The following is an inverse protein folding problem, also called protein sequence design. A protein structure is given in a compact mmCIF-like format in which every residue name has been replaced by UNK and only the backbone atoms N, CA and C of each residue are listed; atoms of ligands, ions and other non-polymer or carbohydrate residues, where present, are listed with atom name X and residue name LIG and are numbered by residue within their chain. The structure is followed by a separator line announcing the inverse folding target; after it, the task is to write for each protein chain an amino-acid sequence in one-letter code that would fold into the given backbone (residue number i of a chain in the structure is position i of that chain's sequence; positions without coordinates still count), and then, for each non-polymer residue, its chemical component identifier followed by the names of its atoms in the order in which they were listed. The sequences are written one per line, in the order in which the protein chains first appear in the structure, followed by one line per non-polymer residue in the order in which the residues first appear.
data_IF_617525541854
#
_entry.id   IF_617525541854
#
_cell.length_a   1.000
_cell.length_b   1.000
_cell.length_c   1.000
_cell.angle_alpha   90.00
_cell.angle_beta   90.00
_cell.angle_gamma   90.00
#
_symmetry.space_group_name_H-M   'P 1'
#
loop_
_entity.id
_entity.type
_entity.pdbx_description
1 polymer ?
#
# COMPACT_ATOMS: atom_id res chain seq x y z
N UNK A 1 -6.88 -12.88 11.09
CA UNK A 1 -7.49 -11.64 10.25
C UNK A 1 -6.04 -11.04 10.12
N UNK A 2 -6.03 -10.66 9.06
CA UNK A 2 -5.11 -10.21 8.10
C UNK A 2 -5.69 -8.86 7.89
N UNK A 3 -5.26 -7.76 7.67
CA UNK A 3 -5.07 -6.14 7.14
C UNK A 3 -3.79 -4.85 7.39
N UNK A 4 -3.87 -3.80 6.12
CA UNK A 4 -3.07 -2.85 6.28
C UNK A 4 -3.82 -2.18 6.36
N UNK A 5 -3.18 -0.29 6.71
CA UNK A 5 -3.44 0.89 6.48
C UNK A 5 -4.12 0.77 5.18
N UNK A 6 -5.40 2.05 4.91
CA UNK A 6 -6.01 2.03 3.99
C UNK A 6 -6.00 3.71 3.41
N UNK A 7 -6.06 3.75 2.54
CA UNK A 7 -5.62 5.05 1.64
C UNK A 7 -6.41 6.40 2.21
N UNK A 8 -8.19 5.61 3.17
CA UNK A 8 -8.08 7.06 3.40
C UNK A 8 -7.62 7.73 5.46
N UNK A 9 -6.28 6.68 5.68
CA UNK A 9 -5.64 6.94 6.61
C UNK A 9 -4.22 7.94 6.18
N UNK A 10 -3.99 7.59 4.66
CA UNK A 10 -3.01 8.59 4.35
C UNK A 10 -3.58 9.64 3.93
N UNK A 11 -4.51 10.16 3.39
CA UNK A 11 -4.99 10.88 2.69
C UNK A 11 -5.58 11.81 4.45
N UNK A 12 -5.78 11.34 5.22
CA UNK A 12 -5.84 12.19 5.99
C UNK A 12 -5.06 13.53 6.78
N UNK A 13 -3.68 12.62 7.12
CA UNK A 13 -2.33 13.57 7.16
C UNK A 13 -2.06 14.57 5.94
N UNK A 14 -1.16 15.67 6.52
CA UNK A 14 -0.88 16.81 5.23
C UNK A 14 0.05 16.21 4.28
N UNK A 15 0.92 14.99 4.74
CA UNK A 15 2.11 14.21 3.46
C UNK A 15 2.00 13.12 4.24
N UNK A 16 2.43 11.79 2.97
CA UNK A 16 2.37 11.01 3.33
C UNK A 16 3.53 9.75 4.30
N UNK A 17 4.34 11.03 4.06
CA UNK A 17 5.75 10.05 5.59
C UNK A 17 4.94 10.41 6.56
N UNK A 18 4.31 11.69 7.48
CA UNK A 18 3.41 11.19 8.39
C UNK A 18 2.91 10.52 8.31
N UNK A 19 1.84 10.19 7.50
CA UNK A 19 0.79 9.06 7.94
C UNK A 19 1.84 7.49 8.69
N UNK A 20 2.47 7.58 7.31
CA UNK A 20 3.89 6.38 7.83
C UNK A 20 3.96 6.24 8.95
N UNK A 21 4.85 7.38 9.38
CA UNK A 21 5.68 7.54 10.76
C UNK A 21 4.09 7.06 11.79
N UNK A 22 3.02 7.95 11.70
CA UNK A 22 2.17 7.77 12.80
C UNK A 22 1.74 5.99 12.91
N UNK A 23 1.95 5.91 11.69
CA UNK A 23 1.29 4.00 11.29
C UNK A 23 2.24 3.40 12.50
N UNK A 24 3.48 3.42 12.10
CA UNK A 24 4.48 2.78 12.38
C UNK A 24 4.70 2.96 13.95
N UNK A 25 4.23 4.10 14.61
CA UNK A 25 4.34 4.48 16.35
C UNK A 25 2.99 3.55 16.63
N UNK A 26 1.29 3.74 16.18
CA UNK A 26 1.18 3.05 16.78
C UNK A 26 0.90 1.20 16.64
N UNK A 27 1.61 0.73 15.45
CA UNK A 27 1.91 -0.77 14.91
C UNK A 27 3.03 -1.45 14.35
N UNK A 28 4.01 -0.92 15.49
CA UNK A 28 5.63 -1.34 15.17
C UNK A 28 5.83 -2.46 15.01
N UNK A 29 5.30 -3.62 15.14
CA UNK A 29 5.56 -4.77 14.78
C UNK A 29 4.47 -5.44 13.27
N UNK A 30 3.71 -4.62 13.12
CA UNK A 30 2.47 -4.81 11.71
C UNK A 30 2.88 -3.50 10.79
N UNK A 31 3.74 -3.12 10.44
CA UNK A 31 4.31 -2.22 9.26
C UNK A 31 4.20 -2.65 7.58
N UNK A 32 2.96 -3.04 7.26
CA UNK A 32 2.79 -2.90 5.80
C UNK A 32 2.52 -1.72 5.18
N UNK A 33 3.30 -0.60 4.32
CA UNK A 33 2.88 0.43 4.00
C UNK A 33 2.41 0.73 2.64
N UNK A 34 0.83 1.11 2.67
CA UNK A 34 0.44 1.29 1.08
C UNK A 34 1.21 2.62 0.67
N UNK A 35 2.21 2.19 -1.10
CA UNK A 35 2.47 3.11 -1.17
C UNK A 35 2.87 4.17 -2.41
N UNK A 36 1.26 3.85 -2.86
CA UNK A 36 0.67 4.40 -4.24
C UNK A 36 -0.82 5.38 -3.98
N UNK A 37 -0.91 6.12 -2.96
CA UNK A 37 -2.02 6.96 -2.74
C UNK A 37 -1.81 8.42 -4.05
N UNK A 38 0.14 8.66 -3.47
CA UNK A 38 0.14 9.56 -4.69
C UNK A 38 0.86 9.09 -5.74
N UNK A 39 2.13 8.56 -5.57
CA UNK A 39 2.89 8.21 -6.20
C UNK A 39 4.05 6.89 -5.85
N UNK A 40 3.55 5.93 -6.09
CA UNK A 40 4.38 4.82 -6.13
C UNK A 40 5.99 4.41 -5.95
N UNK A 41 6.24 4.94 -6.34
CA UNK A 41 7.79 5.12 -6.13
C UNK A 41 8.61 6.18 -4.88
N UNK A 42 7.89 7.60 -5.05
CA UNK A 42 7.97 8.09 -3.92
C UNK A 42 7.59 7.61 -2.13
N UNK A 43 6.48 7.16 -2.59
CA UNK A 43 5.71 6.32 -1.36
C UNK A 43 6.93 4.79 -1.00
N UNK A 44 7.49 4.34 -2.21
CA UNK A 44 8.11 3.35 -1.55
C UNK A 44 9.47 4.13 -0.65
N UNK A 45 10.46 5.16 -1.52
CA UNK A 45 11.07 6.19 -0.37
C UNK A 45 10.61 5.87 0.50
N UNK A 46 9.38 6.91 1.12
CA UNK A 46 8.90 7.51 2.02
C UNK A 46 8.86 5.89 3.28
N UNK A 47 8.19 4.88 2.99
CA UNK A 47 8.38 3.41 3.43
C UNK A 47 9.95 3.67 3.91
N UNK A 48 10.59 3.37 3.25
CA UNK A 48 11.95 3.09 3.61
C UNK A 48 12.74 3.79 4.64
N UNK A 49 11.99 5.19 4.28
CA UNK A 49 13.02 6.11 5.22
C UNK A 49 12.45 5.92 6.55
N UNK A 50 10.93 5.50 6.75
CA UNK A 50 10.34 5.37 7.90
C UNK A 50 10.90 3.96 8.41
N UNK A 51 11.07 2.74 7.53
CA UNK A 51 11.70 1.47 8.29
C UNK A 51 12.62 1.57 8.85
N UNK A 52 13.80 2.47 8.50
CA UNK A 52 14.93 3.14 8.80
C UNK A 52 14.89 3.12 10.26
N UNK A 53 13.93 4.18 10.79
CA UNK A 53 13.43 5.08 11.83
C UNK A 53 13.04 3.43 12.84
N UNK A 54 12.28 3.20 12.21
CA UNK A 54 11.59 1.45 13.15
C UNK A 54 12.90 0.68 13.55
N UNK A 55 13.38 0.26 12.87
CA UNK A 55 14.38 -0.31 13.25
C UNK A 55 15.48 -0.11 13.87
N UNK A 56 15.62 1.56 14.30
CA UNK A 56 16.88 1.90 15.15
C UNK A 56 15.60 1.56 16.71
N UNK A 57 14.29 1.79 16.66
CA UNK A 57 13.50 0.92 17.81
C UNK A 57 13.38 0.00 18.03
N UNK A 58 14.40 -0.96 17.27
CA UNK A 58 14.26 -2.49 17.67
C UNK A 58 13.43 -3.30 17.04
N UNK A 59 12.52 -2.97 15.67
CA UNK A 59 11.36 -3.70 15.03
C UNK A 59 11.32 -2.77 13.61
N UNK A 60 10.73 -3.96 12.43
CA UNK A 60 11.03 -4.79 11.15
C UNK A 60 9.83 -4.29 10.16
N UNK A 61 10.17 -3.61 9.67
CA UNK A 61 8.89 -3.50 8.58
C UNK A 61 8.55 -4.76 7.79
N UNK A 62 7.47 -4.89 7.63
CA UNK A 62 6.96 -6.19 6.99
C UNK A 62 6.93 -6.12 5.32
N UNK A 63 6.38 -5.10 5.17
CA UNK A 63 6.81 -5.16 3.98
C UNK A 63 6.18 -3.39 3.48
N UNK A 64 5.62 -3.33 1.52
CA UNK A 64 4.90 -2.34 1.44
C UNK A 64 3.42 -3.28 -0.05
N UNK A 65 2.19 -2.24 0.37
CA UNK A 65 1.41 -2.91 -0.30
C UNK A 65 1.21 -1.85 -1.55
N UNK A 66 0.88 -2.78 -3.13
CA UNK A 66 0.82 -2.06 -4.44
C UNK A 66 -0.49 -2.83 -4.72
N UNK A 67 -1.42 -1.46 -5.10
CA UNK A 67 -2.98 -1.27 -5.25
C UNK A 67 -3.45 -0.78 -6.82
N UNK A 68 -2.70 0.16 -7.33
CA UNK A 68 -2.79 0.40 -8.72
C UNK A 68 -1.45 0.49 -9.62
N UNK A 69 -1.48 0.74 -10.40
CA UNK A 69 -0.34 1.51 -11.50
C UNK A 69 -0.25 -0.18 -12.70
N UNK A 70 0.89 -0.21 -13.07
CA UNK A 70 1.75 -1.15 -13.89
C UNK A 70 2.52 -2.03 -11.94
N UNK A 71 1.50 -2.77 -11.91
CA UNK A 71 2.22 -4.03 -10.35
C UNK A 71 3.15 -4.76 -10.87
N UNK A 72 3.41 -4.89 -11.70
CA UNK A 72 5.20 -5.53 -12.44
C UNK A 72 6.33 -5.07 -12.72
N UNK A 73 6.10 -3.89 -13.29
CA UNK A 73 6.67 -3.07 -13.09
C UNK A 73 7.68 -2.33 -12.02
N UNK A 74 6.41 -2.18 -11.19
CA UNK A 74 6.59 -1.23 -9.86
C UNK A 74 6.95 -2.48 -8.95
N UNK A 75 6.95 -2.96 -8.70
CA UNK A 75 7.01 -4.25 -7.87
C UNK A 75 8.54 -4.89 -7.86
N UNK A 76 9.21 -4.80 -9.56
CA UNK A 76 10.61 -4.77 -10.11
C UNK A 76 11.73 -3.65 -8.99
N UNK A 77 11.02 -2.81 -9.35
CA UNK A 77 11.35 -1.34 -9.04
C UNK A 77 11.68 -1.59 -7.54
N UNK A 78 9.81 -1.24 -6.98
CA UNK A 78 9.88 -1.46 -5.03
C UNK A 78 11.28 -2.57 -4.75
N UNK A 79 11.05 -3.67 -5.13
CA UNK A 79 12.18 -4.84 -4.62
C UNK A 79 13.78 -4.57 -4.95
N UNK A 80 13.71 -3.99 -6.08
CA UNK A 80 15.33 -3.36 -6.24
C UNK A 80 15.73 -2.19 -4.98
N UNK A 81 14.89 -1.35 -5.13
CA UNK A 81 14.98 -0.11 -3.78
C UNK A 81 14.81 -0.83 -2.30
N UNK A 82 14.16 -1.57 -2.19
CA UNK A 82 13.89 -2.41 -0.73
C UNK A 82 15.19 -3.05 -0.62
N UNK A 83 15.98 -3.65 -1.18
CA UNK A 83 17.22 -4.95 -1.14
C UNK A 83 18.38 -3.76 -1.53
N UNK A 84 18.36 -2.89 -1.76
CA UNK A 84 19.68 -1.53 -1.88
C UNK A 84 19.46 -0.98 -0.53
N UNK A 85 18.32 -0.35 0.04
CA UNK A 85 18.17 0.08 1.29
C UNK A 85 18.38 -1.11 2.05
N UNK A 86 18.53 -2.75 2.47
CA UNK A 86 18.90 -3.77 3.39
C UNK A 86 17.46 -4.30 4.12
N UNK A 87 16.41 -3.71 3.06
CA UNK A 87 14.98 -4.62 3.61
C UNK A 87 15.09 -5.89 2.61
N UNK A 88 15.70 -6.85 2.52
CA UNK A 88 15.55 -7.61 1.54
C UNK A 88 14.60 -8.95 2.23
N UNK A 89 14.23 -9.19 3.53
CA UNK A 89 13.47 -9.86 3.69
C UNK A 89 11.75 -9.14 3.84
N UNK A 90 11.73 -7.91 3.62
CA UNK A 90 10.37 -7.30 3.16
C UNK A 90 9.66 -7.29 2.30
N UNK A 91 8.43 -7.78 2.19
CA UNK A 91 7.45 -8.24 1.48
C UNK A 91 6.92 -7.43 0.25
N UNK A 92 6.78 -7.95 -0.76
CA UNK A 92 5.57 -7.20 -2.07
C UNK A 92 4.12 -7.39 -1.44
N UNK A 93 3.40 -6.93 -1.35
CA UNK A 93 1.61 -7.08 -0.85
C UNK A 93 1.20 -6.34 -2.63
N UNK A 94 0.28 -7.50 -3.41
CA UNK A 94 -0.39 -6.96 -4.55
C UNK A 94 -1.64 -7.08 -4.35
N UNK A 95 -2.50 -6.29 -4.29
CA UNK A 95 -3.98 -5.94 -4.61
C UNK A 95 -4.86 -5.08 -5.47
N UNK A 96 -6.28 -5.30 -5.68
CA UNK A 96 -6.75 -4.38 -6.80
C UNK A 96 -7.06 -5.42 -7.95
N UNK A 97 -8.26 -5.60 -8.04
CA UNK A 97 -9.22 -6.42 -9.08
C UNK A 97 -8.16 -7.35 -9.92
N UNK A 98 -7.94 -8.47 -9.03
CA UNK A 98 -6.71 -9.33 -9.06
C UNK A 98 -7.93 -10.53 -9.47
N UNK A 99 -7.65 -11.72 -10.04
CA UNK A 99 -7.88 -13.16 -10.62
C UNK A 99 -6.46 -14.24 -10.87
N UNK A 100 -6.94 -15.62 -10.92
CA UNK A 100 -6.14 -16.26 -11.40
C UNK A 100 -5.10 -16.15 -12.50
N UNK A 101 -6.02 -15.40 -13.68
CA UNK A 101 -5.59 -15.34 -15.03
C UNK A 101 -4.25 -14.14 -14.71
N UNK A 102 -5.13 -12.80 -14.31
CA UNK A 102 -3.78 -11.66 -13.87
C UNK A 102 -3.03 -12.19 -12.69
N UNK A 103 -2.90 -12.80 -12.00
CA UNK A 103 -1.52 -13.51 -11.36
C UNK A 103 -0.85 -14.30 -11.87
N UNK A 104 -1.58 -15.13 -12.65
CA UNK A 104 -0.61 -15.91 -13.74
C UNK A 104 0.39 -15.08 -14.33
N UNK A 105 -0.11 -14.17 -15.25
CA UNK A 105 0.17 -12.89 -16.64
C UNK A 105 1.95 -12.24 -15.49
N UNK A 106 1.21 -11.74 -14.60
CA UNK A 106 2.01 -10.96 -13.70
C UNK A 106 3.52 -11.44 -13.21
N UNK A 107 3.04 -13.06 -12.72
CA UNK A 107 4.13 -14.31 -12.34
C UNK A 107 4.94 -14.81 -13.66
N UNK A 108 4.48 -14.63 -15.10
CA UNK A 108 4.89 -14.70 -16.61
C UNK A 108 6.11 -13.82 -16.20
N UNK A 109 5.43 -12.57 -16.06
CA UNK A 109 6.39 -11.34 -16.61
C UNK A 109 7.41 -10.89 -15.55
N UNK A 110 7.38 -12.06 -14.50
CA UNK A 110 8.56 -11.75 -13.58
C UNK A 110 8.55 -10.82 -12.43
N UNK A 111 7.27 -10.73 -11.98
CA UNK A 111 6.49 -9.48 -11.02
C UNK A 111 7.51 -9.98 -9.74
N UNK A 112 7.65 -8.99 -9.15
CA UNK A 112 8.30 -9.34 -7.51
C UNK A 112 7.32 -9.39 -6.67
N UNK A 113 6.33 -10.11 -7.03
CA UNK A 113 4.99 -9.68 -5.37
C UNK A 113 5.20 -11.08 -4.76
N UNK A 114 4.83 -10.94 -3.51
CA UNK A 114 5.00 -11.81 -2.52
C UNK A 114 3.93 -12.54 -2.17
N UNK A 115 2.88 -11.63 -2.03
CA UNK A 115 1.77 -11.92 -1.30
C UNK A 115 0.62 -10.88 -2.49
N UNK A 116 -0.25 -12.07 -2.62
CA UNK A 116 -1.54 -11.51 -3.47
C UNK A 116 -3.55 -11.35 -2.62
N UNK A 117 -3.63 -10.14 -2.54
CA UNK A 117 -4.57 -10.02 -1.99
C UNK A 117 -6.05 -9.67 -2.75
N UNK A 118 -7.09 -11.00 -3.03
CA UNK A 118 -7.75 -11.25 -4.21
C UNK A 118 -9.72 -10.76 -2.95
N UNK A 119 -10.24 -10.21 -4.03
CA UNK A 119 -11.37 -9.49 -2.92
C UNK A 119 -12.46 -9.78 -3.95
N UNK A 120 -13.28 -9.00 -4.89
CA UNK A 120 -14.44 -9.30 -5.46
C UNK A 120 -14.55 -10.24 -5.91
N UNK A 121 -13.74 -10.91 -7.00
CA UNK A 121 -13.75 -12.25 -8.31
C UNK A 121 -13.28 -13.35 -7.04
N UNK A 122 -12.77 -13.71 -5.76
CA UNK A 122 -12.65 -14.75 -5.04
C UNK A 122 -14.35 -14.70 -4.21
N UNK A 123 -14.92 -13.46 -3.93
CA UNK A 123 -16.24 -13.73 -3.30
C UNK A 123 -17.25 -13.31 -3.71
N UNK A 124 -17.86 -13.05 -4.87
CA UNK A 124 -18.79 -12.77 -5.58
C UNK A 124 -19.09 -13.82 -7.09
N UNK A 125 -20.49 -13.98 -7.26
CA UNK A 125 -20.31 -14.76 -8.73
C UNK A 125 -20.30 -13.87 -9.55
N UNK A 126 -19.41 -13.93 -10.07
CA UNK A 126 -18.75 -13.79 -12.06
C UNK A 126 -19.43 -13.85 -13.01
N UNK A 127 -20.18 -13.43 -13.65
CA UNK A 127 -19.35 -12.04 -13.77
C UNK A 127 -20.68 -10.81 -13.44
N UNK A 128 -21.60 -10.96 -12.86
CA UNK A 128 -22.93 -10.02 -12.57
C UNK A 128 -23.01 -9.88 -11.24
N UNK A 129 -22.84 -10.54 -10.38
CA UNK A 129 -23.24 -10.04 -8.55
C UNK A 129 -22.12 -9.29 -7.83
N UNK A 130 -21.35 -8.43 -8.72
CA UNK A 130 -20.80 -7.21 -7.78
C UNK A 130 -21.34 -6.24 -8.29
N UNK A 131 -21.40 -4.80 -7.45
CA UNK A 131 -21.85 -3.68 -7.59
C UNK A 131 -20.32 -2.71 -7.57
N UNK A 132 -20.45 -2.73 -8.56
CA UNK A 132 -19.05 -0.80 -8.84
C UNK A 132 -19.15 -0.22 -7.80
N UNK A 133 -19.78 0.21 -6.52
CA UNK A 133 -19.58 1.13 -5.56
C UNK A 133 -18.10 1.44 -4.45
N UNK A 134 -18.26 2.23 -4.70
CA UNK A 134 -16.86 3.14 -3.80
C UNK A 134 -16.98 3.97 -3.06
N UNK A 135 -16.39 4.18 -1.78
CA UNK A 135 -17.12 5.15 -0.46
C UNK A 135 -15.44 5.76 -0.17
N UNK A 136 -15.13 6.99 -0.36
CA UNK A 136 -14.00 7.55 -0.35
C UNK A 136 -13.93 8.74 0.23
N UNK A 137 -12.71 9.25 0.96
CA UNK A 137 -12.30 10.48 1.92
C UNK A 137 -12.53 11.46 1.35
N UNK A 138 -13.67 12.58 1.13
CA UNK A 138 -13.39 13.27 0.20
C UNK A 138 -12.80 15.11 0.86
N UNK A 139 -13.19 15.11 2.35
CA UNK A 139 -12.71 16.41 2.72
C UNK A 139 -12.05 15.74 4.40
N UNK A 140 -11.77 16.73 4.64
CA UNK A 140 -11.45 16.57 6.65
C UNK A 140 -11.41 18.26 6.83
N UNK A 141 -11.89 17.95 8.57
CA UNK A 141 -11.93 19.27 9.22
C UNK A 141 -11.62 19.33 10.28
N UNK A 142 -10.77 20.59 10.52
CA UNK A 142 -10.38 20.18 12.09
C UNK A 142 -10.98 21.14 12.94
N UNK A 143 -11.30 20.93 14.40
CA UNK A 143 -12.55 21.93 14.80
C UNK A 143 -12.02 23.07 14.83
N UNK A 144 -13.30 23.94 14.59
CA UNK A 144 -13.03 25.22 14.20
C UNK A 144 -12.39 26.13 13.03
N UNK A 145 -11.66 24.85 12.22
CA UNK A 145 -11.38 25.01 10.66
C UNK A 145 -11.98 25.04 9.32
N UNK A 146 -11.73 25.16 8.60
CA UNK A 146 -12.10 25.24 7.00
C UNK A 146 -12.13 23.87 6.31
N UNK A 147 -12.32 23.25 5.62
CA UNK A 147 -12.91 22.07 4.87
C UNK A 147 -11.38 21.95 3.91
N UNK A 148 -10.87 21.19 4.23
CA UNK A 148 -9.64 20.72 3.08
C UNK A 148 -9.86 19.29 2.59
N UNK A 149 -9.99 19.59 1.18
CA UNK A 149 -10.16 18.40 -0.01
C UNK A 149 -9.21 17.42 0.07
N UNK A 150 -9.16 16.18 0.16
CA UNK A 150 -8.56 15.07 -0.33
C UNK A 150 -9.04 14.18 -1.74
N UNK A 151 -7.73 14.31 -1.90
CA UNK A 151 -7.65 13.19 -3.58
C UNK A 151 -6.40 12.41 -3.51
N UNK A 152 -6.93 10.80 -3.60
CA UNK A 152 -6.11 9.70 -4.32
C UNK A 152 -5.40 10.02 -5.82
N UNK A 153 -4.52 9.99 -6.17
CA UNK A 153 -3.92 9.80 -7.75
C UNK A 153 -3.76 8.60 -8.02
#
# INVERSE_FOLDING_TARGET
VSGTQAHSWIMFFENEREAFEQYARAMPNNCIFLVDTYNSIEGVRHAIDVAGQLREQGHEMIGVRLDSGDRVALSIEARRMLDQAGFTSAKIVCSGDLDEYIIADMKQNAAKIDVWGVGTKLTTGQPDAALGGIYKLGAVRRPGGQWQYRIKL
#
